data_IF_362614556650
#
_entry.id   IF_362614556650
#
_cell.length_a   1.000
_cell.length_b   1.000
_cell.length_c   1.000
_cell.angle_alpha   90.00
_cell.angle_beta   90.00
_cell.angle_gamma   90.00
#
_symmetry.space_group_name_H-M   'P 1'
#
loop_
_entity.id
_entity.type
_entity.pdbx_description
1 polymer ?
#
# COMPACT_ATOMS: atom_id res chain seq x y z
N UNK A 1 15.63 -1.57 -21.23
CA UNK A 1 14.30 -1.36 -21.94
C UNK A 1 13.34 -2.26 -21.50
N UNK A 2 12.26 -2.38 -21.22
CA UNK A 2 10.95 -3.30 -20.93
C UNK A 2 10.75 -4.00 -22.44
N UNK A 3 10.64 -5.50 -22.77
CA UNK A 3 10.26 -5.77 -23.84
C UNK A 3 9.17 -6.57 -23.36
N UNK A 4 7.86 -6.48 -24.57
CA UNK A 4 6.72 -7.26 -24.38
C UNK A 4 6.79 -8.55 -25.52
N UNK A 5 7.32 -9.60 -25.27
CA UNK A 5 7.38 -10.60 -26.07
C UNK A 5 5.77 -10.92 -26.52
N UNK A 6 5.01 -11.30 -27.41
CA UNK A 6 3.71 -11.79 -27.77
C UNK A 6 3.68 -12.69 -28.53
N UNK A 7 4.78 -13.57 -28.94
CA UNK A 7 4.88 -14.69 -30.03
C UNK A 7 4.06 -15.78 -29.46
N UNK A 8 3.77 -16.43 -28.20
CA UNK A 8 3.56 -17.27 -27.58
C UNK A 8 1.50 -17.03 -27.35
N UNK A 9 1.30 -15.53 -27.65
CA UNK A 9 0.29 -15.75 -27.13
C UNK A 9 -1.00 -15.63 -28.85
N UNK A 10 -0.53 -15.98 -29.86
CA UNK A 10 -0.80 -15.77 -31.16
C UNK A 10 -1.97 -17.16 -31.05
N UNK A 11 -1.27 -17.84 -30.34
CA UNK A 11 -2.35 -19.48 -30.55
C UNK A 11 -3.73 -19.12 -29.84
N UNK A 12 -3.83 -18.05 -29.17
CA UNK A 12 -4.92 -18.10 -28.12
C UNK A 12 -5.59 -17.00 -28.33
N UNK A 13 -5.60 -16.28 -29.28
CA UNK A 13 -5.79 -15.04 -30.20
C UNK A 13 -6.19 -15.22 -31.52
N UNK A 14 -7.90 -15.68 -31.91
CA UNK A 14 -8.25 -16.09 -32.80
C UNK A 14 -8.93 -14.80 -33.78
N UNK A 15 -8.42 -13.52 -33.32
CA UNK A 15 -9.05 -12.33 -33.97
C UNK A 15 -7.66 -11.11 -34.40
N UNK A 16 -7.23 -11.06 -35.55
CA UNK A 16 -6.18 -9.99 -35.97
C UNK A 16 -5.85 -8.82 -34.92
N UNK A 17 -5.03 -9.02 -34.19
CA UNK A 17 -5.06 -7.84 -33.53
C UNK A 17 -4.56 -7.02 -34.20
N UNK A 18 -4.13 -6.57 -34.82
CA UNK A 18 -3.76 -5.32 -35.97
C UNK A 18 -5.05 -4.45 -36.35
N UNK A 19 -5.84 -5.10 -37.10
CA UNK A 19 -7.16 -5.20 -37.57
C UNK A 19 -8.19 -4.79 -36.82
N UNK A 20 -8.75 -5.61 -36.07
CA UNK A 20 -9.90 -5.52 -34.98
C UNK A 20 -9.47 -4.59 -33.73
N UNK A 21 -8.21 -5.30 -33.16
CA UNK A 21 -8.62 -4.90 -31.53
C UNK A 21 -7.53 -3.72 -31.30
N UNK A 22 -6.31 -3.25 -32.45
CA UNK A 22 -5.43 -2.01 -32.07
C UNK A 22 -6.33 -0.50 -32.29
N UNK A 23 -7.12 -0.40 -33.32
CA UNK A 23 -7.82 0.74 -33.56
C UNK A 23 -9.04 0.94 -32.32
N UNK A 24 -9.55 -0.14 -31.79
CA UNK A 24 -9.97 0.11 -30.30
C UNK A 24 -9.30 0.75 -29.24
N UNK A 25 -8.50 0.22 -28.72
CA UNK A 25 -7.24 0.05 -27.96
C UNK A 25 -6.40 1.64 -28.22
N UNK A 26 -6.58 2.26 -29.36
CA UNK A 26 -6.16 3.38 -29.57
C UNK A 26 -7.26 4.02 -29.13
N UNK A 27 -8.42 4.15 -29.34
CA UNK A 27 -9.55 4.67 -28.95
C UNK A 27 -9.82 5.02 -27.15
N UNK A 28 -9.44 4.23 -26.67
CA UNK A 28 -9.52 3.79 -25.28
C UNK A 28 -8.53 4.26 -24.79
N UNK A 29 -7.18 4.04 -25.01
CA UNK A 29 -6.41 4.65 -24.63
C UNK A 29 -5.87 6.41 -24.46
N UNK A 30 -6.48 6.69 -25.72
CA UNK A 30 -7.13 8.30 -26.17
C UNK A 30 -8.22 9.09 -24.96
N UNK A 31 -9.15 8.18 -24.68
CA UNK A 31 -9.84 8.70 -23.82
C UNK A 31 -9.45 8.17 -22.12
N UNK A 32 -8.37 7.39 -22.01
CA UNK A 32 -8.34 6.70 -20.87
C UNK A 32 -6.67 8.20 -20.50
N UNK A 33 -6.10 8.52 -21.20
CA UNK A 33 -5.03 10.03 -21.28
C UNK A 33 -5.61 11.02 -20.88
N UNK A 34 -7.19 11.51 -21.54
CA UNK A 34 -8.07 12.69 -21.31
C UNK A 34 -8.75 12.46 -20.15
N UNK A 35 -8.94 11.29 -19.53
CA UNK A 35 -9.70 11.38 -18.75
C UNK A 35 -11.11 11.36 -18.99
N UNK A 36 -11.77 11.58 -20.06
CA UNK A 36 -12.42 11.83 -20.34
C UNK A 36 -13.86 10.61 -21.20
N UNK A 37 -13.30 9.24 -20.83
CA UNK A 37 -14.36 8.14 -20.67
C UNK A 37 -15.48 8.31 -20.32
N UNK A 38 -16.04 7.05 -19.93
CA UNK A 38 -16.94 6.05 -18.38
C UNK A 38 -15.96 6.35 -17.82
N UNK A 39 -15.96 6.76 -16.56
CA UNK A 39 -15.03 6.33 -15.32
C UNK A 39 -13.67 7.33 -15.15
N UNK A 40 -13.66 8.35 -16.16
CA UNK A 40 -12.69 9.35 -16.61
C UNK A 40 -12.29 9.81 -14.81
N UNK A 41 -13.39 9.88 -13.80
CA UNK A 41 -13.46 10.91 -12.96
C UNK A 41 -12.30 10.15 -11.80
N UNK A 42 -12.17 8.93 -12.16
CA UNK A 42 -11.32 7.83 -11.59
C UNK A 42 -9.76 7.63 -12.06
N UNK A 43 -9.76 8.56 -12.96
CA UNK A 43 -8.51 8.66 -13.40
C UNK A 43 -7.07 9.14 -13.22
N UNK A 44 -7.51 9.78 -12.17
CA UNK A 44 -6.06 10.88 -11.55
C UNK A 44 -5.23 9.95 -11.15
N UNK A 45 -5.16 8.86 -11.50
CA UNK A 45 -3.51 7.98 -11.28
C UNK A 45 -2.62 7.95 -11.89
N UNK A 46 -3.06 8.56 -13.69
CA UNK A 46 -2.72 8.21 -14.96
C UNK A 46 -1.19 9.07 -14.83
N UNK A 47 -1.84 10.35 -14.22
CA UNK A 47 -0.59 11.33 -14.60
C UNK A 47 0.44 11.66 -13.22
N UNK A 48 -0.35 10.86 -11.94
CA UNK A 48 0.10 11.16 -10.65
C UNK A 48 1.38 11.42 -10.63
N UNK A 49 2.71 10.82 -11.15
CA UNK A 49 3.83 10.52 -11.08
C UNK A 49 4.39 11.54 -11.45
N UNK A 50 4.02 12.54 -12.11
CA UNK A 50 3.97 13.48 -12.94
C UNK A 50 3.92 14.88 -11.99
N UNK A 51 2.19 14.59 -11.76
CA UNK A 51 1.42 15.95 -11.21
C UNK A 51 1.25 15.81 -9.85
N UNK A 52 2.11 14.69 -8.75
CA UNK A 52 1.49 14.75 -7.30
C UNK A 52 1.90 16.20 -6.46
N UNK A 53 1.15 16.12 -5.62
CA UNK A 53 1.41 17.75 -4.78
C UNK A 53 2.96 17.42 -4.05
N UNK A 54 3.57 18.44 -4.59
CA UNK A 54 4.99 18.09 -3.95
C UNK A 54 5.44 18.34 -2.08
N UNK A 55 4.34 19.19 -1.93
CA UNK A 55 3.70 19.44 -0.51
C UNK A 55 3.46 18.78 0.61
N UNK A 56 2.54 17.73 -0.33
CA UNK A 56 2.36 16.84 0.71
C UNK A 56 2.99 15.50 0.51
N UNK A 57 4.25 15.47 -0.61
CA UNK A 57 4.84 14.37 -0.79
C UNK A 57 6.17 14.77 0.43
N UNK A 58 6.38 16.21 0.40
CA UNK A 58 7.36 16.50 1.70
C UNK A 58 6.66 16.03 2.93
N UNK A 59 5.31 15.80 3.43
CA UNK A 59 4.86 15.61 4.32
C UNK A 59 5.01 14.19 5.03
N UNK A 60 4.51 13.50 4.05
CA UNK A 60 4.87 11.77 3.49
C UNK A 60 6.50 11.39 4.05
N UNK A 61 7.72 12.37 3.41
CA UNK A 61 8.82 12.11 3.86
C UNK A 61 9.37 12.20 5.42
N UNK A 62 8.65 13.64 6.09
CA UNK A 62 8.48 13.84 7.27
C UNK A 62 7.84 12.80 8.41
N UNK A 63 7.06 12.32 7.51
CA UNK A 63 6.35 10.91 8.83
C UNK A 63 7.60 10.14 8.58
N UNK A 64 7.95 9.81 7.81
CA UNK A 64 8.24 8.70 7.23
C UNK A 64 10.21 8.29 8.37
N UNK A 65 10.72 9.37 8.07
CA UNK A 65 11.91 9.69 9.27
C UNK A 65 11.48 10.16 10.35
N UNK A 66 9.85 10.45 10.92
CA UNK A 66 9.87 10.59 12.33
C UNK A 66 9.69 8.84 12.71
N UNK A 67 9.05 7.89 12.12
CA UNK A 67 8.51 6.97 12.02
C UNK A 67 10.04 6.42 12.27
N UNK A 68 10.80 6.28 11.52
CA UNK A 68 12.28 5.58 11.29
C UNK A 68 13.21 6.29 12.80
N UNK A 69 12.71 7.81 13.26
CA UNK A 69 13.46 7.83 14.33
C UNK A 69 12.93 7.04 15.75
N UNK A 70 11.50 6.95 15.71
CA UNK A 70 11.06 6.67 16.90
C UNK A 70 10.42 5.49 17.27
N UNK A 71 10.62 4.50 16.05
CA UNK A 71 9.95 3.17 16.28
C UNK A 71 10.73 2.40 15.38
N UNK A 72 11.18 0.73 16.20
CA UNK A 72 11.32 -0.60 15.78
C UNK A 72 10.58 -0.90 14.56
N UNK A 73 9.47 -0.59 14.86
CA UNK A 73 8.45 -1.31 14.17
C UNK A 73 7.30 -0.59 13.32
N UNK A 74 6.90 -0.97 12.11
CA UNK A 74 5.87 -0.33 11.66
C UNK A 74 4.54 -1.21 11.55
N UNK A 75 3.70 -0.88 12.24
CA UNK A 75 2.07 -1.72 11.54
C UNK A 75 1.53 -0.84 10.29
N UNK A 76 1.35 -1.46 9.14
CA UNK A 76 0.82 -0.99 7.92
C UNK A 76 -1.23 -1.73 7.81
N UNK A 77 -1.73 -0.92 8.42
CA UNK A 77 -3.18 -1.36 8.50
C UNK A 77 -4.21 -1.10 7.38
N UNK A 78 -4.41 -1.90 6.35
CA UNK A 78 -5.34 -1.94 5.17
C UNK A 78 -5.65 -3.15 4.28
N UNK A 79 -6.48 -2.97 3.35
CA UNK A 79 -6.31 -4.14 2.12
C UNK A 79 -7.29 -3.51 1.02
N UNK A 80 -6.46 -4.97 0.11
CA UNK A 80 -6.68 -4.60 -1.35
C UNK A 80 -5.46 -3.43 -1.78
N UNK A 81 -5.71 -2.35 -2.57
CA UNK A 81 -5.57 -1.35 -3.19
C UNK A 81 -4.32 -0.39 -1.94
N UNK A 82 -4.78 -0.60 -0.85
CA UNK A 82 -4.35 0.37 0.53
C UNK A 82 -3.22 0.04 0.51
N UNK A 83 -2.90 -1.22 0.45
CA UNK A 83 -1.36 -2.12 0.71
C UNK A 83 -0.89 -2.36 -0.31
N UNK A 84 -1.56 -3.42 -0.78
CA UNK A 84 -0.29 -4.45 -1.90
C UNK A 84 0.06 -3.53 -2.82
N UNK A 85 -0.04 -2.07 -3.75
CA UNK A 85 1.38 -1.55 -4.23
C UNK A 85 2.51 -1.65 -3.18
N UNK A 86 2.28 -0.99 -2.08
CA UNK A 86 3.34 -0.54 -1.14
C UNK A 86 4.38 -1.71 -1.02
N UNK A 87 3.72 -3.10 -0.80
CA UNK A 87 3.85 -4.02 -0.15
C UNK A 87 4.62 -5.08 -1.46
N UNK A 88 4.01 -5.01 -2.37
CA UNK A 88 4.60 -5.29 -3.45
C UNK A 88 5.82 -4.72 -3.95
N UNK A 89 6.11 -3.43 -4.15
CA UNK A 89 7.30 -3.09 -3.97
C UNK A 89 8.23 -3.18 -2.85
N UNK A 90 7.99 -2.85 -2.16
CA UNK A 90 8.92 -3.63 -0.79
C UNK A 90 9.48 -4.85 -1.00
N UNK A 91 8.77 -5.86 -1.14
CA UNK A 91 8.90 -7.58 -1.41
C UNK A 91 9.69 -7.50 -2.70
N UNK A 92 9.64 -6.86 -3.76
CA UNK A 92 10.36 -6.56 -4.68
C UNK A 92 11.64 -6.22 -4.68
N UNK A 93 11.66 -5.33 -4.21
CA UNK A 93 13.29 -4.58 -3.65
C UNK A 93 14.16 -5.17 -2.70
N UNK A 94 13.41 -5.24 -1.70
CA UNK A 94 13.93 -6.11 -0.23
C UNK A 94 14.24 -7.39 -0.43
N UNK A 95 14.98 -8.45 0.53
CA UNK A 95 15.21 -9.73 0.99
C UNK A 95 13.95 -9.58 1.38
N UNK A 96 13.32 -11.24 1.16
CA UNK A 96 12.12 -11.65 2.22
C UNK A 96 12.49 -12.02 3.16
N UNK A 97 13.54 -11.96 3.79
CA UNK A 97 13.97 -11.93 5.12
C UNK A 97 14.08 -10.35 6.06
N UNK A 98 13.63 -9.45 5.37
CA UNK A 98 13.45 -8.11 5.24
C UNK A 98 13.62 -8.03 7.36
N UNK A 99 12.19 -8.49 8.27
CA UNK A 99 12.47 -8.51 9.52
C UNK A 99 13.14 -9.25 10.07
N UNK A 100 13.74 -10.11 9.69
CA UNK A 100 15.06 -10.69 10.21
C UNK A 100 16.47 -9.98 10.10
N UNK A 101 16.73 -9.38 9.29
CA UNK A 101 18.21 -8.66 8.95
C UNK A 101 18.32 -7.40 10.07
N UNK A 102 19.44 -7.15 10.69
CA UNK A 102 19.85 -6.17 11.34
C UNK A 102 19.46 -4.98 10.13
N UNK A 103 19.30 -3.88 10.60
CA UNK A 103 19.16 -2.75 9.74
C UNK A 103 18.99 -1.47 10.59
N UNK A 104 18.87 -0.63 9.92
CA UNK A 104 18.26 0.79 11.01
C UNK A 104 16.90 1.27 10.40
N UNK A 105 16.23 0.42 9.91
CA UNK A 105 14.98 0.76 9.53
C UNK A 105 13.96 0.00 10.04
N UNK A 106 12.85 0.59 10.44
CA UNK A 106 11.64 -0.59 11.25
C UNK A 106 11.49 -1.72 10.64
N UNK A 107 11.45 -2.66 11.50
CA UNK A 107 10.06 -4.06 10.79
C UNK A 107 8.87 -3.23 10.36
N UNK A 108 8.63 -3.70 9.22
CA UNK A 108 7.08 -3.79 8.40
C UNK A 108 5.69 -5.02 8.51
N UNK A 109 4.87 -4.53 9.32
CA UNK A 109 4.09 -5.73 9.55
C UNK A 109 2.61 -4.88 8.63
N UNK A 110 1.98 -5.87 8.13
CA UNK A 110 1.07 -5.51 6.73
C UNK A 110 -0.04 -6.20 7.83
N UNK A 111 -1.39 -5.85 8.47
CA UNK A 111 -2.63 -6.59 8.96
C UNK A 111 -3.48 -5.68 8.25
N UNK A 112 -5.21 -6.44 8.47
CA UNK A 112 -6.00 -5.42 8.36
C UNK A 112 -6.63 -6.26 6.92
N UNK A 113 -6.06 -6.95 6.62
CA UNK A 113 -6.28 -7.41 5.10
C UNK A 113 -7.36 -8.73 5.77
N UNK A 114 -7.66 -8.86 6.57
CA UNK A 114 -8.41 -10.39 7.18
C UNK A 114 -8.55 -9.72 8.53
N UNK A 115 -9.81 -10.75 8.88
CA UNK A 115 -10.24 -11.16 10.33
C UNK A 115 -9.48 -12.60 11.30
N UNK A 116 -8.38 -12.95 11.14
CA UNK A 116 -7.95 -14.02 11.30
C UNK A 116 -7.29 -13.38 13.09
N UNK A 117 -7.55 -14.10 14.29
CA UNK A 117 -7.24 -14.01 15.30
C UNK A 117 -5.78 -14.53 15.51
N UNK A 118 -5.61 -15.00 15.04
CA UNK A 118 -3.99 -15.75 15.07
C UNK A 118 -3.28 -14.71 14.64
N UNK A 119 -3.47 -13.74 13.24
CA UNK A 119 -2.39 -13.17 12.78
C UNK A 119 -2.29 -11.80 13.41
N UNK A 120 -3.76 -11.81 14.07
CA UNK A 120 -3.78 -10.40 15.02
C UNK A 120 -2.83 -10.46 16.27
N UNK A 121 -2.88 -11.67 17.10
CA UNK A 121 -2.74 -11.76 18.14
C UNK A 121 -0.67 -12.12 18.01
N UNK A 122 -0.19 -13.01 16.90
CA UNK A 122 0.85 -13.12 16.47
C UNK A 122 1.54 -11.76 16.25
N UNK A 123 0.94 -11.12 15.82
CA UNK A 123 1.82 -9.65 15.17
C UNK A 123 1.92 -8.96 16.62
N UNK A 124 0.69 -8.84 17.47
CA UNK A 124 0.50 -8.40 18.83
C UNK A 124 2.07 -8.88 19.54
N UNK A 125 2.59 -10.34 19.57
CA UNK A 125 3.16 -10.74 20.30
C UNK A 125 4.72 -10.59 19.69
N UNK A 126 5.01 -10.12 18.10
CA UNK A 126 6.04 -9.49 17.82
C UNK A 126 6.03 -8.11 18.08
N UNK A 127 5.28 -7.86 18.93
CA UNK A 127 5.51 -6.20 19.04
C UNK A 127 5.56 -5.94 20.46
N UNK A 128 5.98 -6.89 21.33
CA UNK A 128 5.79 -6.68 22.51
C UNK A 128 7.65 -6.77 23.01
N UNK A 129 7.34 -5.08 24.13
CA UNK A 129 8.75 -4.48 24.42
C UNK A 129 9.47 -3.90 23.21
N UNK A 130 8.53 -3.76 21.59
CA UNK A 130 9.35 -2.96 20.61
C UNK A 130 8.61 -1.93 20.56
N UNK A 131 9.01 -0.67 20.06
CA UNK A 131 8.76 0.76 20.02
C UNK A 131 7.95 0.55 18.23
N UNK A 132 6.86 1.03 18.16
CA UNK A 132 6.21 0.85 17.16
C UNK A 132 5.23 2.31 16.91
N UNK A 133 4.77 2.61 15.59
CA UNK A 133 3.57 3.10 14.75
C UNK A 133 2.84 2.34 13.89
N UNK A 134 1.39 2.59 14.07
CA UNK A 134 0.96 2.85 12.76
C UNK A 134 -0.03 3.47 11.88
N UNK A 135 0.40 3.05 10.31
CA UNK A 135 -0.21 3.44 9.55
C UNK A 135 -1.44 3.10 9.12
N UNK A 136 -2.80 3.74 9.27
CA UNK A 136 -4.31 3.16 8.76
C UNK A 136 -4.43 3.76 7.43
N UNK A 137 -4.64 2.47 6.46
CA UNK A 137 -5.34 3.36 4.85
C UNK A 137 -6.21 3.06 4.80
N UNK A 138 -7.11 3.65 4.64
CA UNK A 138 -8.87 3.33 4.03
C UNK A 138 -9.16 4.40 3.45
N UNK A 139 -10.05 3.78 2.31
CA UNK A 139 -10.80 4.77 1.31
C UNK A 139 -11.84 5.57 1.56
N UNK A 140 -12.62 4.51 2.54
CA UNK A 140 -13.97 4.72 3.12
C UNK A 140 -14.34 5.24 4.24
N UNK A 141 -13.20 4.99 5.44
CA UNK A 141 -13.30 4.71 6.89
C UNK A 141 -14.05 3.67 7.58
N UNK A 142 -14.55 3.37 6.63
CA UNK A 142 -16.04 1.97 6.80
C UNK A 142 -15.50 0.22 6.77
N UNK A 143 -14.32 0.19 5.94
CA UNK A 143 -13.95 -1.50 5.78
C UNK A 143 -14.12 -2.27 6.72
N UNK A 144 -14.35 -3.35 6.98
CA UNK A 144 -14.17 -4.24 8.77
C UNK A 144 -13.17 -4.59 9.29
N UNK A 145 -12.37 -5.00 8.05
CA UNK A 145 -11.11 -5.63 8.86
C UNK A 145 -10.41 -4.54 8.93
N UNK A 146 -9.79 -3.69 8.32
CA UNK A 146 -9.01 -2.85 8.94
C UNK A 146 -9.59 -1.93 10.30
N UNK A 147 -10.83 -2.21 10.49
CA UNK A 147 -11.31 -0.86 11.80
C UNK A 147 -11.24 -1.75 12.42
N UNK A 148 -11.54 -3.32 12.76
CA UNK A 148 -11.23 -4.04 13.65
C UNK A 148 -9.77 -3.86 14.17
N UNK A 149 -8.75 -4.36 13.38
CA UNK A 149 -7.66 -4.33 13.22
C UNK A 149 -6.81 -3.13 13.61
N UNK A 150 -7.11 -1.67 13.61
CA UNK A 150 -7.47 -0.46 14.11
C UNK A 150 -7.65 -0.48 15.20
N UNK A 151 -8.63 -0.77 16.13
CA UNK A 151 -9.10 -0.82 17.43
C UNK A 151 -8.16 -1.85 18.15
N UNK A 152 -7.59 -2.99 17.63
CA UNK A 152 -6.76 -3.47 18.86
C UNK A 152 -5.43 -2.97 18.68
N UNK A 153 -4.87 -2.21 17.82
CA UNK A 153 -3.54 -1.82 17.79
C UNK A 153 -3.72 -0.26 18.28
N UNK A 154 -4.51 0.36 17.98
CA UNK A 154 -4.86 1.63 18.36
C UNK A 154 -4.81 1.84 20.05
N UNK A 155 -5.73 0.57 20.52
CA UNK A 155 -5.46 0.28 21.93
C UNK A 155 -4.47 -0.06 22.76
N UNK A 156 -3.65 -0.72 22.41
CA UNK A 156 -1.89 -1.31 22.26
C UNK A 156 -1.47 0.44 22.80
N UNK A 157 -1.73 0.91 21.68
CA UNK A 157 -0.36 2.35 22.12
C UNK A 157 -1.66 2.76 23.06
N UNK A 158 -2.55 3.04 23.35
CA UNK A 158 -3.07 3.73 24.18
C UNK A 158 -3.23 3.50 25.47
N UNK A 159 -2.30 2.01 25.56
CA UNK A 159 -2.00 1.24 26.90
C UNK A 159 -0.37 1.84 27.35
N UNK A 160 -0.04 1.44 26.21
CA UNK A 160 1.57 0.99 26.13
C UNK A 160 2.24 3.19 26.17
N UNK A 161 1.49 4.15 25.49
CA UNK A 161 2.21 5.29 25.44
C UNK A 161 1.10 6.42 25.89
N UNK A 162 -0.37 6.27 26.68
CA UNK A 162 -0.80 7.24 26.63
C UNK A 162 -1.70 7.87 25.33
N UNK A 163 -2.79 8.57 25.52
CA UNK A 163 -3.56 8.86 24.60
C UNK A 163 -2.99 9.89 23.40
N UNK A 164 -2.07 10.64 24.20
CA UNK A 164 -1.28 11.62 23.47
C UNK A 164 -0.19 11.20 22.60
N UNK A 165 0.22 10.21 23.65
CA UNK A 165 1.74 9.53 22.57
C UNK A 165 1.09 8.48 21.66
N UNK A 166 0.04 7.75 21.94
CA UNK A 166 -0.56 7.29 20.59
C UNK A 166 -1.30 7.60 19.32
N UNK A 167 -1.70 9.51 19.43
CA UNK A 167 -2.24 9.77 19.01
C UNK A 167 -0.94 10.39 17.53
N UNK A 168 0.01 10.51 18.52
CA UNK A 168 1.79 10.92 18.09
C UNK A 168 2.62 9.62 16.55
N UNK A 169 2.15 8.75 17.04
CA UNK A 169 2.61 7.28 16.42
C UNK A 169 1.36 6.93 15.52
N UNK A 170 0.16 7.65 15.53
CA UNK A 170 -0.84 7.07 14.40
C UNK A 170 -0.81 7.70 12.73
#
# INVERSE_FOLDING_TARGET
>A
MIQIDLSKLQQFVSVPYEMELAPRLHIVHGHLQKGNGVGGEFTGWVHLPESYDRAEFARIERAAQKIRSDSQALVVIGIGGSYLGARGVIECLCSPNYNLKKKDTPNIYFIGNGLSSDQLSETMELLDGVDFSVNVISKSGTTTEPAVAFRFFRRLLEERYGKEGAAARI
#
